data_IF_346278078579
#
_entry.id   IF_346278078579
#
_cell.length_a   1.000
_cell.length_b   1.000
_cell.length_c   1.000
_cell.angle_alpha   90.00
_cell.angle_beta   90.00
_cell.angle_gamma   90.00
#
_symmetry.space_group_name_H-M   'P 1'
#
loop_
_entity.id
_entity.type
_entity.pdbx_description
1 polymer ?
#
# COMPACT_ATOMS: atom_id res chain seq x y z
N UNK A 1 -3.91 -37.58 5.64
CA UNK A 1 -2.77 -36.89 6.27
C UNK A 1 -2.94 -35.89 6.80
N UNK A 2 -3.01 -35.43 8.53
CA UNK A 2 -3.76 -34.33 9.08
C UNK A 2 -2.93 -33.00 8.44
N UNK A 3 -3.91 -32.38 7.89
CA UNK A 3 -3.35 -30.70 7.77
C UNK A 3 -2.42 -30.05 9.01
N UNK A 4 -1.43 -30.28 8.70
CA UNK A 4 -0.63 -29.24 9.64
C UNK A 4 -0.97 -28.39 9.86
N UNK A 5 -1.93 -27.93 11.55
CA UNK A 5 -2.18 -26.49 11.92
C UNK A 5 -0.87 -25.71 11.95
N UNK A 6 -1.39 -24.93 11.37
CA UNK A 6 -0.35 -23.36 11.16
C UNK A 6 -0.66 -22.70 12.72
N UNK A 7 0.87 -22.43 13.59
CA UNK A 7 0.43 -21.94 14.33
C UNK A 7 0.54 -20.68 14.00
N UNK A 8 0.02 -19.20 14.50
CA UNK A 8 0.06 -18.24 13.81
C UNK A 8 1.52 -17.73 14.75
N UNK A 9 2.12 -17.18 13.98
CA UNK A 9 3.79 -16.57 14.49
C UNK A 9 2.95 -15.57 15.04
N UNK A 10 4.00 -15.44 16.28
CA UNK A 10 3.73 -14.48 17.75
C UNK A 10 4.26 -13.38 16.90
N UNK A 11 4.72 -12.98 15.77
CA UNK A 11 5.02 -11.71 15.42
C UNK A 11 4.18 -10.57 14.42
N UNK A 12 3.51 -10.97 13.90
CA UNK A 12 1.96 -10.05 13.67
C UNK A 12 0.60 -9.97 14.50
N UNK A 13 0.82 -8.70 14.64
CA UNK A 13 -0.39 -8.03 15.68
C UNK A 13 -1.44 -7.47 14.41
N UNK A 14 -2.64 -7.02 15.13
CA UNK A 14 -3.74 -6.88 14.51
C UNK A 14 -3.85 -5.65 15.14
N UNK A 15 -4.03 -4.16 14.17
CA UNK A 15 -4.93 -3.18 14.49
C UNK A 15 -6.32 -3.20 14.12
N UNK A 16 -7.21 -3.60 14.94
CA UNK A 16 -8.39 -3.74 14.47
C UNK A 16 -9.33 -2.17 14.26
N UNK A 17 -10.30 -1.56 13.44
CA UNK A 17 -10.78 -1.30 13.47
C UNK A 17 -12.18 -1.27 13.14
N UNK A 18 -12.92 -0.78 13.19
CA UNK A 18 -14.71 -0.87 12.71
C UNK A 18 -15.23 0.50 11.90
N UNK A 19 -15.92 0.08 11.09
CA UNK A 19 -16.38 1.30 10.05
C UNK A 19 -17.83 0.63 9.97
N UNK A 20 -18.84 1.88 10.66
CA UNK A 20 -20.17 1.43 10.60
C UNK A 20 -20.75 2.02 9.49
N UNK A 21 -21.31 0.99 8.40
CA UNK A 21 -22.04 1.25 7.84
C UNK A 21 -23.53 0.74 7.65
N UNK A 22 -24.42 1.84 7.53
CA UNK A 22 -25.72 1.00 7.91
C UNK A 22 -26.84 0.40 7.06
N UNK A 23 -27.47 -0.10 6.66
CA UNK A 23 -28.27 -1.27 6.28
C UNK A 23 -27.35 -2.54 5.88
N UNK A 24 -26.11 -2.76 5.94
CA UNK A 24 -25.19 -3.69 5.60
C UNK A 24 -26.17 -5.00 5.78
N UNK A 25 -26.40 -6.15 5.28
CA UNK A 25 -26.73 -7.40 5.33
C UNK A 25 -25.91 -8.22 5.92
N UNK A 26 -24.40 -7.90 6.10
CA UNK A 26 -23.90 -8.97 6.79
C UNK A 26 -22.12 -8.31 6.99
N UNK A 27 -21.37 -8.38 8.39
CA UNK A 27 -19.77 -7.87 8.30
C UNK A 27 -18.84 -8.79 7.43
N UNK A 28 -17.97 -7.19 6.91
CA UNK A 28 -17.48 -7.66 5.86
C UNK A 28 -15.84 -7.63 6.75
N UNK A 29 -14.68 -8.29 6.38
CA UNK A 29 -13.66 -8.15 6.80
C UNK A 29 -12.60 -7.52 5.78
N UNK A 30 -12.15 -6.25 6.16
CA UNK A 30 -11.44 -5.85 4.86
C UNK A 30 -9.74 -5.92 5.40
N UNK A 31 -8.65 -6.53 5.26
CA UNK A 31 -7.33 -6.42 5.43
C UNK A 31 -6.55 -5.07 4.69
N UNK A 32 -6.00 -4.07 5.64
CA UNK A 32 -5.35 -3.23 5.06
C UNK A 32 -3.84 -3.76 5.38
N UNK A 33 -2.91 -3.37 4.63
CA UNK A 33 -1.29 -3.86 4.52
C UNK A 33 -0.35 -2.46 3.73
N UNK A 34 -0.13 -1.68 4.34
CA UNK A 34 1.15 -0.66 3.93
C UNK A 34 2.54 -0.58 4.63
N UNK A 35 3.29 -0.08 3.77
CA UNK A 35 4.73 0.52 4.35
C UNK A 35 5.40 -1.25 5.03
N UNK A 36 5.54 -1.86 3.68
CA UNK A 36 6.01 -3.52 4.06
C UNK A 36 7.78 -3.01 3.76
N UNK A 37 7.69 -2.09 2.50
CA UNK A 37 9.45 -1.67 2.50
C UNK A 37 10.20 -2.99 1.99
N UNK A 38 9.58 -4.01 1.39
CA UNK A 38 10.57 -4.87 0.70
C UNK A 38 11.45 -4.92 0.27
N UNK A 39 12.23 -5.46 0.68
CA UNK A 39 14.01 -4.87 -0.05
C UNK A 39 14.83 -6.76 -0.16
N UNK A 40 15.28 -6.47 -1.25
CA UNK A 40 15.91 -8.06 -1.78
C UNK A 40 17.36 -7.34 -2.36
N UNK A 41 18.26 -7.62 -1.79
CA UNK A 41 19.99 -7.11 -1.68
C UNK A 41 20.63 -7.89 -2.78
N UNK A 42 19.94 -7.56 -3.93
CA UNK A 42 20.24 -8.91 -5.04
C UNK A 42 22.26 -8.11 -5.40
N UNK A 43 22.21 -6.97 -5.59
CA UNK A 43 22.99 -6.15 -6.33
C UNK A 43 22.86 -5.54 -7.74
N UNK A 44 21.40 -5.46 -8.04
CA UNK A 44 21.16 -4.24 -8.88
C UNK A 44 20.59 -3.00 -8.71
N UNK A 45 21.80 -2.79 -8.18
CA UNK A 45 21.96 -1.42 -7.77
C UNK A 45 23.24 -0.75 -7.92
N UNK A 46 23.45 0.79 -8.02
CA UNK A 46 24.03 1.35 -7.85
C UNK A 46 24.90 1.20 -6.49
N UNK A 47 26.22 0.66 -7.07
CA UNK A 47 27.23 0.51 -5.84
C UNK A 47 27.59 1.38 -4.68
N UNK A 48 27.85 2.50 -4.88
CA UNK A 48 28.09 3.44 -3.98
C UNK A 48 26.52 3.57 -3.50
N UNK A 49 25.62 3.05 -3.57
CA UNK A 49 24.06 2.90 -2.74
C UNK A 49 24.08 1.74 -1.74
N UNK A 50 24.95 0.81 -1.85
CA UNK A 50 25.20 -0.54 -1.05
C UNK A 50 25.01 -0.32 0.15
N UNK A 51 25.61 0.96 0.90
CA UNK A 51 25.80 0.78 2.48
C UNK A 51 24.19 1.44 2.80
N UNK A 52 23.87 2.38 1.82
CA UNK A 52 22.67 2.93 2.59
C UNK A 52 21.58 1.60 2.36
N UNK A 53 21.52 0.83 1.33
CA UNK A 53 20.47 -0.16 1.10
C UNK A 53 20.40 -1.35 2.34
N UNK A 54 22.24 -1.69 2.72
CA UNK A 54 22.14 -2.36 3.92
C UNK A 54 21.45 -1.41 5.33
N UNK A 55 21.40 -0.29 5.12
CA UNK A 55 20.92 0.60 6.20
C UNK A 55 19.40 0.32 6.43
N UNK A 56 18.87 0.42 5.18
CA UNK A 56 17.37 0.32 4.66
C UNK A 56 16.58 -0.67 4.90
N UNK A 57 17.44 -2.34 4.91
CA UNK A 57 17.22 -3.42 5.33
C UNK A 57 17.29 -3.49 7.01
N UNK A 58 18.04 -3.04 7.39
CA UNK A 58 18.20 -3.26 8.85
C UNK A 58 16.79 -2.25 9.20
N UNK A 59 16.29 -1.27 9.10
CA UNK A 59 15.82 0.00 9.18
C UNK A 59 14.04 -1.19 9.39
N UNK A 60 13.88 -1.72 8.00
CA UNK A 60 12.75 -2.06 8.06
C UNK A 60 12.66 -3.56 8.02
N UNK A 61 13.67 -4.18 9.37
CA UNK A 61 13.61 -5.52 9.96
C UNK A 61 12.48 -5.58 11.06
N UNK A 62 11.83 -6.81 11.32
CA UNK A 62 11.13 -6.52 12.53
C UNK A 62 11.99 -6.55 13.92
N UNK A 63 11.32 -6.67 14.80
CA UNK A 63 12.28 -6.86 16.24
C UNK A 63 13.37 -8.07 16.79
N UNK A 64 12.82 -9.02 15.58
CA UNK A 64 13.58 -10.21 15.78
C UNK A 64 14.63 -10.26 14.78
N UNK A 65 14.84 -9.47 14.41
CA UNK A 65 15.48 -9.17 13.10
C UNK A 65 15.55 -9.78 11.82
N UNK A 66 14.11 -10.29 11.67
CA UNK A 66 13.91 -10.93 10.44
C UNK A 66 13.55 -9.57 9.22
N UNK A 67 14.04 -10.15 8.45
CA UNK A 67 13.99 -8.54 7.11
C UNK A 67 12.60 -8.78 6.64
N UNK A 68 12.41 -7.43 5.83
CA UNK A 68 11.00 -6.97 4.94
C UNK A 68 10.45 -8.41 4.13
N UNK A 69 11.96 -8.61 3.36
CA UNK A 69 11.76 -10.10 2.35
C UNK A 69 11.42 -11.53 3.32
N UNK A 70 11.51 -11.44 4.52
CA UNK A 70 11.80 -12.89 5.07
C UNK A 70 10.02 -12.63 5.95
N UNK A 71 9.37 -11.57 6.13
CA UNK A 71 8.48 -11.27 6.68
C UNK A 71 7.19 -11.46 5.96
N UNK A 72 7.29 -11.10 4.31
CA UNK A 72 6.34 -10.52 3.41
C UNK A 72 5.55 -12.13 3.37
N UNK A 73 5.97 -13.41 3.19
CA UNK A 73 5.30 -14.77 2.94
C UNK A 73 4.64 -15.03 4.40
N UNK A 74 5.29 -14.56 5.85
CA UNK A 74 4.75 -14.67 7.15
C UNK A 74 3.28 -14.21 6.96
N UNK A 75 3.07 -13.09 6.57
CA UNK A 75 2.10 -11.69 6.52
C UNK A 75 1.07 -12.07 5.59
N UNK A 76 1.47 -12.85 4.39
CA UNK A 76 1.12 -13.26 3.51
C UNK A 76 -0.51 -14.93 3.86
N UNK A 77 0.55 -15.66 4.80
CA UNK A 77 0.39 -16.41 5.28
C UNK A 77 -0.88 -16.16 6.47
N UNK A 78 -0.64 -15.24 7.44
CA UNK A 78 -1.51 -14.41 8.37
C UNK A 78 -2.46 -13.34 7.64
N UNK A 79 -2.36 -13.13 6.83
CA UNK A 79 -3.91 -12.70 6.17
C UNK A 79 -4.68 -13.93 5.34
N UNK A 80 -4.18 -14.84 4.92
CA UNK A 80 -4.94 -16.46 4.45
C UNK A 80 -5.66 -16.83 5.40
N UNK A 81 -4.63 -17.07 6.81
CA UNK A 81 -5.70 -17.25 7.94
C UNK A 81 -6.88 -16.35 8.63
N UNK A 82 -7.05 -15.53 8.46
CA UNK A 82 -7.83 -14.39 8.73
C UNK A 82 -9.36 -14.33 7.45
N UNK A 83 -8.74 -15.27 6.58
CA UNK A 83 -10.04 -15.47 5.77
C UNK A 83 -10.61 -14.33 5.08
N UNK A 84 -9.93 -12.75 5.01
CA UNK A 84 -11.11 -11.78 4.31
C UNK A 84 -11.55 -11.53 3.33
N UNK A 85 -12.73 -10.88 3.66
CA UNK A 85 -13.67 -10.45 1.66
C UNK A 85 -12.77 -9.93 0.83
N UNK A 86 -11.40 -9.07 1.23
CA UNK A 86 -10.84 -7.92 0.31
C UNK A 86 -9.49 -7.72 1.34
N UNK A 87 -8.66 -7.81 0.41
CA UNK A 87 -6.90 -7.27 1.13
C UNK A 87 -6.67 -6.01 0.14
N UNK A 88 -6.12 -4.89 0.87
CA UNK A 88 -5.49 -3.28 0.28
C UNK A 88 -4.45 -3.15 0.87
N UNK A 89 -3.41 -3.69 -0.19
CA UNK A 89 -1.82 -3.20 -0.31
C UNK A 89 -1.85 -1.38 -0.73
N UNK A 90 -1.83 -0.64 0.32
CA UNK A 90 -2.07 0.39 0.29
C UNK A 90 -0.79 1.23 0.50
N UNK A 91 -0.02 0.95 -0.79
CA UNK A 91 1.06 1.37 -0.86
C UNK A 91 2.80 1.38 -0.26
N UNK A 92 4.00 1.26 -0.92
CA UNK A 92 5.43 1.32 -0.22
C UNK A 92 5.68 -0.40 0.51
N UNK A 93 5.10 -0.75 -0.62
CA UNK A 93 5.09 -2.17 -0.50
C UNK A 93 6.24 -3.00 -0.90
N UNK A 94 7.07 -2.25 -1.93
CA UNK A 94 8.60 -2.28 -2.00
C UNK A 94 9.05 -0.60 -1.48
N UNK A 95 10.44 -1.37 -1.02
CA UNK A 95 10.88 0.35 -0.71
C UNK A 95 11.78 0.61 -1.86
N UNK A 96 11.80 0.25 -3.22
CA UNK A 96 12.87 0.82 -4.37
C UNK A 96 11.90 -0.02 -5.47
N UNK A 97 11.84 0.76 -6.26
CA UNK A 97 11.76 -0.41 -7.46
C UNK A 97 13.18 -1.41 -7.98
N UNK A 98 12.85 -2.53 -8.06
CA UNK A 98 13.97 -3.05 -8.33
C UNK A 98 13.24 -4.90 -8.94
N UNK A 99 13.67 -5.33 -9.74
CA UNK A 99 13.04 -6.60 -10.42
C UNK A 99 13.04 -7.80 -9.22
N UNK A 100 14.07 -7.63 -8.70
CA UNK A 100 14.00 -8.53 -7.45
C UNK A 100 12.90 -8.33 -6.48
N UNK A 101 12.84 -6.67 -5.93
CA UNK A 101 11.93 -6.27 -5.24
C UNK A 101 10.49 -6.76 -5.41
N UNK A 102 10.16 -6.51 -6.72
CA UNK A 102 8.81 -6.49 -7.46
C UNK A 102 8.70 -7.93 -7.89
N UNK A 103 9.50 -9.01 -7.83
CA UNK A 103 9.63 -10.28 -7.94
C UNK A 103 9.33 -11.02 -6.53
N UNK A 104 9.98 -10.53 -5.55
CA UNK A 104 9.56 -11.16 -4.19
C UNK A 104 8.18 -10.81 -3.89
N UNK A 105 7.99 -9.01 -4.14
CA UNK A 105 6.20 -9.01 -3.70
C UNK A 105 5.07 -9.64 -4.06
N UNK A 106 5.48 -9.76 -5.50
CA UNK A 106 4.51 -10.68 -6.85
C UNK A 106 4.41 -12.29 -6.32
N UNK A 107 5.32 -12.88 -6.25
CA UNK A 107 5.46 -13.67 -5.40
C UNK A 107 4.68 -15.00 -4.15
N UNK A 108 4.44 -14.16 -3.71
CA UNK A 108 3.55 -13.88 -2.09
C UNK A 108 2.44 -13.08 -2.74
N UNK A 109 2.65 -12.27 -3.31
CA UNK A 109 0.97 -11.41 -3.68
C UNK A 109 -0.31 -12.75 -4.43
N UNK A 110 0.45 -13.28 -4.89
CA UNK A 110 -0.68 -14.11 -6.03
C UNK A 110 -0.76 -15.39 -4.81
N UNK A 111 -0.44 -15.53 -3.45
CA UNK A 111 -0.50 -16.99 -3.02
C UNK A 111 -2.01 -15.97 -2.12
N UNK A 112 -2.09 -15.14 -1.93
CA UNK A 112 -3.27 -14.54 -1.01
C UNK A 112 -5.24 -14.62 -1.93
N UNK A 113 -5.81 -15.29 -1.12
CA UNK A 113 -7.21 -15.89 -1.70
C UNK A 113 -7.86 -15.14 -2.04
N UNK A 114 -8.11 -13.80 -0.90
CA UNK A 114 -9.51 -12.97 -1.37
C UNK A 114 -8.59 -11.81 -2.24
N UNK A 115 -9.95 -11.38 -2.84
CA UNK A 115 -9.48 -10.08 -3.83
C UNK A 115 -8.82 -9.20 -3.54
N UNK A 116 -7.46 -8.43 -4.20
CA UNK A 116 -6.15 -7.64 -3.94
C UNK A 116 -6.48 -6.66 -4.86
N UNK A 117 -6.56 -5.33 -3.81
CA UNK A 117 -6.01 -3.71 -4.60
C UNK A 117 -5.02 -3.29 -4.15
N UNK A 118 -4.31 -2.95 -5.12
CA UNK A 118 -2.70 -2.81 -4.85
C UNK A 118 -2.74 -1.43 -5.29
N UNK A 119 -2.76 -0.12 -4.04
CA UNK A 119 -2.00 1.21 -4.40
C UNK A 119 -0.66 1.05 -4.59
N UNK A 120 -0.08 1.63 -5.50
CA UNK A 120 0.80 1.91 -5.27
C UNK A 120 1.55 3.32 -5.05
N UNK A 121 2.45 3.49 -4.31
CA UNK A 121 3.25 5.00 -3.94
C UNK A 121 4.74 5.14 -4.14
N UNK A 122 5.35 6.02 -3.93
CA UNK A 122 6.36 7.02 -4.57
C UNK A 122 7.17 5.84 -4.28
N UNK A 123 7.35 5.26 -2.94
CA UNK A 123 8.56 3.69 -3.02
C UNK A 123 8.49 2.63 -4.29
N UNK A 124 7.38 2.59 -4.15
CA UNK A 124 6.62 1.45 -5.18
C UNK A 124 7.55 1.46 -6.86
N UNK A 125 7.67 2.89 -7.34
CA UNK A 125 7.96 3.61 -8.51
C UNK A 125 9.24 4.18 -8.12
N UNK A 126 10.09 4.35 -7.39
CA UNK A 126 11.07 5.05 -7.12
C UNK A 126 12.19 4.47 -7.90
N UNK A 127 13.32 5.20 -8.51
CA UNK A 127 14.09 4.23 -8.74
C UNK A 127 15.40 4.58 -8.53
N UNK A 128 15.73 5.43 -6.99
CA UNK A 128 16.41 6.01 -6.38
C UNK A 128 17.82 5.45 -5.93
N UNK A 129 17.77 4.35 -6.30
CA UNK A 129 18.85 3.23 -6.18
C UNK A 129 19.47 2.51 -7.74
N UNK A 130 18.81 2.66 -8.89
CA UNK A 130 19.44 2.09 -9.79
C UNK A 130 19.62 3.27 -11.12
N UNK A 131 20.44 3.01 -12.27
CA UNK A 131 20.83 3.50 -13.14
C UNK A 131 20.27 2.43 -14.28
N UNK A 132 19.12 1.77 -14.42
CA UNK A 132 18.70 0.98 -15.31
C UNK A 132 17.57 1.02 -15.63
N UNK A 133 16.69 1.80 -14.96
CA UNK A 133 15.13 1.74 -15.17
C UNK A 133 15.41 3.60 -15.51
N UNK A 134 14.40 3.67 -16.46
CA UNK A 134 13.19 4.97 -16.84
C UNK A 134 12.11 4.73 -15.55
N UNK A 135 11.23 5.92 -15.74
CA UNK A 135 10.26 5.99 -15.35
C UNK A 135 8.90 5.32 -16.01
N UNK A 136 9.31 5.32 -17.33
CA UNK A 136 8.36 4.52 -18.33
C UNK A 136 8.49 2.88 -18.05
N UNK A 137 10.09 2.76 -18.01
CA UNK A 137 10.09 1.35 -18.24
C UNK A 137 9.42 0.45 -16.60
N UNK A 138 9.66 1.40 -15.50
CA UNK A 138 8.45 0.81 -14.08
C UNK A 138 7.19 0.76 -14.08
N UNK A 139 6.75 2.21 -14.31
CA UNK A 139 5.11 1.98 -15.28
C UNK A 139 4.42 1.08 -15.86
N UNK A 140 5.26 0.82 -16.90
CA UNK A 140 4.91 -0.88 -17.69
C UNK A 140 5.13 -1.62 -16.24
N UNK A 141 6.26 -2.26 -16.22
CA UNK A 141 6.51 -3.31 -14.94
C UNK A 141 5.82 -3.13 -13.80
N UNK A 142 5.70 -2.44 -13.32
CA UNK A 142 4.66 -2.13 -12.16
C UNK A 142 3.02 -3.30 -12.48
N UNK A 143 2.61 -2.84 -14.02
CA UNK A 143 1.61 -2.62 -14.75
C UNK A 143 0.93 -4.11 -15.53
N UNK A 144 2.06 -4.55 -15.60
CA UNK A 144 2.43 -5.71 -16.17
C UNK A 144 1.71 -6.98 -15.09
N UNK A 145 3.22 -6.45 -13.87
CA UNK A 145 3.12 -7.26 -12.85
C UNK A 145 1.38 -7.12 -12.10
N UNK A 146 0.40 -6.17 -11.81
CA UNK A 146 -0.78 -6.21 -11.19
C UNK A 146 -1.31 -4.75 -11.83
N UNK A 147 -2.72 -5.61 -11.47
CA UNK A 147 -3.85 -4.34 -11.66
C UNK A 147 -3.06 -2.71 -11.68
N UNK A 148 -2.78 -1.92 -12.31
CA UNK A 148 -2.82 -0.47 -11.71
C UNK A 148 -3.45 0.23 -12.77
N UNK A 149 -4.11 0.80 -12.14
CA UNK A 149 -5.29 2.17 -12.35
C UNK A 149 -4.94 3.40 -11.56
N UNK A 150 -5.14 4.80 -12.14
CA UNK A 150 -5.08 5.78 -11.17
C UNK A 150 -5.99 5.80 -10.46
N UNK A 151 -7.33 5.23 -10.64
CA UNK A 151 -8.35 4.98 -9.89
C UNK A 151 -9.24 3.66 -10.28
N UNK A 152 -9.03 2.84 -8.82
CA UNK A 152 -8.92 1.02 -9.17
C UNK A 152 -11.05 1.33 -7.96
N UNK A 153 -11.50 0.13 -8.16
CA UNK A 153 -12.69 0.35 -7.65
C UNK A 153 -12.48 -1.64 -7.27
N UNK A 154 -13.15 -1.74 -6.09
CA UNK A 154 -13.68 -3.27 -5.44
C UNK A 154 -15.43 -2.86 -5.02
N UNK A 155 -16.32 -3.80 -5.83
CA UNK A 155 -17.28 -3.62 -5.51
C UNK A 155 -17.69 -4.93 -4.90
N UNK A 156 -18.38 -4.28 -3.41
CA UNK A 156 -19.04 -5.24 -2.49
C UNK A 156 -20.41 -5.51 -2.30
N UNK A 157 -21.23 -5.13 -3.56
CA UNK A 157 -22.55 -5.06 -4.02
C UNK A 157 -22.97 -4.09 -2.49
N UNK A 158 -22.87 -4.13 -1.60
CA UNK A 158 -23.38 -2.91 -0.69
C UNK A 158 -22.69 -1.59 -0.18
N UNK A 159 -21.58 -1.80 -0.75
CA UNK A 159 -20.21 -0.53 -0.69
C UNK A 159 -19.16 -0.81 -1.95
N UNK A 160 -18.57 0.21 -1.94
CA UNK A 160 -17.14 0.22 -2.61
C UNK A 160 -16.09 0.42 -1.93
N UNK A 161 -14.96 0.04 -2.60
CA UNK A 161 -13.64 0.13 -2.00
C UNK A 161 -12.87 0.83 -3.22
N UNK A 162 -12.70 1.96 -3.19
CA UNK A 162 -12.08 2.85 -4.32
C UNK A 162 -10.90 3.13 -3.34
N UNK A 163 -9.67 2.84 -4.21
CA UNK A 163 -8.21 3.25 -4.20
C UNK A 163 -7.80 4.50 -5.49
N UNK A 164 -6.71 5.31 -4.90
CA UNK A 164 -6.31 5.80 -5.72
C UNK A 164 -4.91 5.88 -5.59
N UNK A 165 -4.07 5.68 -6.72
CA UNK A 165 -2.78 5.43 -6.85
C UNK A 165 -2.21 7.03 -7.30
N UNK A 166 -1.51 7.43 -5.99
CA UNK A 166 -0.97 9.25 -5.86
C UNK A 166 0.04 8.96 -5.75
N UNK A 167 0.87 8.11 -6.37
CA UNK A 167 2.24 7.86 -6.56
C UNK A 167 3.12 9.81 -7.16
N UNK A 168 2.10 10.40 -7.99
CA UNK A 168 2.39 11.75 -8.89
C UNK A 168 2.29 12.58 -7.37
N UNK A 169 1.70 12.80 -6.81
CA UNK A 169 0.86 13.60 -6.07
C UNK A 169 -0.27 14.34 -6.50
N UNK A 170 -0.56 13.68 -7.44
CA UNK A 170 -1.93 14.64 -8.44
C UNK A 170 -2.92 13.77 -8.81
N UNK A 171 -3.97 14.06 -8.96
CA UNK A 171 -4.97 12.87 -10.32
C UNK A 171 -5.11 13.66 -11.38
N UNK A 172 -5.41 12.83 -12.61
CA UNK A 172 -5.23 13.55 -13.50
C UNK A 172 -6.81 13.69 -13.93
N UNK A 173 -7.41 14.76 -14.85
CA UNK A 173 -9.06 14.93 -15.01
C UNK A 173 -9.85 13.50 -15.42
N UNK A 174 -8.97 12.64 -15.89
CA UNK A 174 -9.88 11.03 -16.33
C UNK A 174 -10.07 10.58 -14.89
N UNK A 175 -8.64 10.80 -14.16
CA UNK A 175 -9.33 9.91 -12.46
C UNK A 175 -10.09 11.24 -11.87
N UNK A 176 -10.09 12.08 -11.98
CA UNK A 176 -11.01 13.18 -11.18
C UNK A 176 -12.35 13.02 -11.83
N UNK A 177 -12.60 12.74 -13.19
CA UNK A 177 -14.22 12.10 -13.41
C UNK A 177 -14.42 11.16 -13.13
N UNK A 178 -13.58 10.22 -13.14
CA UNK A 178 -13.72 8.39 -12.48
C UNK A 178 -14.43 8.50 -11.27
N UNK A 179 -13.75 9.19 -9.96
CA UNK A 179 -14.59 9.02 -8.70
C UNK A 179 -15.55 10.09 -8.83
N UNK A 180 -15.71 11.25 -9.57
CA UNK A 180 -16.70 12.30 -9.74
C UNK A 180 -18.45 11.08 -10.14
N UNK A 181 -17.91 9.95 -10.99
CA UNK A 181 -18.84 9.38 -11.55
C UNK A 181 -19.25 8.61 -10.18
N UNK A 182 -18.11 7.96 -9.59
CA UNK A 182 -18.77 6.75 -7.84
C UNK A 182 -19.06 7.73 -7.15
N UNK A 183 -18.93 8.64 -6.89
CA UNK A 183 -19.40 9.57 -6.06
C UNK A 183 -21.01 9.75 -5.71
N UNK A 184 -21.61 10.04 -7.53
CA UNK A 184 -22.91 10.31 -7.67
C UNK A 184 -23.71 8.94 -7.42
N UNK A 185 -22.89 7.38 -7.55
CA UNK A 185 -23.51 6.21 -7.42
C UNK A 185 -24.35 6.20 -5.82
N UNK A 186 -25.34 5.33 -6.01
CA UNK A 186 -25.80 5.30 -4.03
C UNK A 186 -25.44 4.12 -3.12
N UNK A 187 -24.24 4.21 -3.28
CA UNK A 187 -23.46 3.02 -2.83
C UNK A 187 -22.68 4.18 -1.87
N UNK A 188 -22.61 3.83 -0.31
CA UNK A 188 -21.39 4.24 0.74
C UNK A 188 -19.94 3.43 -0.30
N UNK A 189 -19.03 4.27 0.04
CA UNK A 189 -17.58 4.83 0.12
C UNK A 189 -16.76 4.62 0.74
N UNK A 190 -15.64 3.29 0.79
CA UNK A 190 -14.66 3.20 1.61
C UNK A 190 -13.36 3.89 0.11
N UNK A 191 -12.88 4.82 0.72
CA UNK A 191 -11.47 5.83 -0.08
C UNK A 191 -10.34 5.02 0.57
N UNK A 192 -9.49 4.66 -0.06
CA UNK A 192 -8.08 4.17 0.49
C UNK A 192 -7.06 5.12 -0.83
N UNK A 193 -5.70 5.06 -0.28
CA UNK A 193 -5.12 5.86 -0.50
C UNK A 193 -3.69 5.96 0.70
N UNK A 194 -2.38 6.28 -0.42
CA UNK A 194 -1.26 5.74 0.63
C UNK A 194 -0.79 8.09 1.10
N UNK A 195 -1.24 8.91 0.11
CA UNK A 195 -0.89 9.97 0.49
C UNK A 195 -2.77 10.41 0.71
N UNK A 196 -2.52 10.85 1.99
CA UNK A 196 -3.89 11.14 2.36
C UNK A 196 -3.76 12.78 1.87
N UNK A 197 -5.12 12.84 1.28
CA UNK A 197 -5.85 14.32 0.72
C UNK A 197 -5.78 15.04 1.96
N UNK A 198 -5.36 16.68 1.30
CA UNK A 198 -5.56 17.85 2.15
C UNK A 198 -6.75 18.29 2.03
N UNK A 199 -7.15 18.48 3.24
CA UNK A 199 -8.58 19.43 3.23
C UNK A 199 -8.32 20.66 3.89
N UNK A 200 -9.37 21.46 3.12
CA UNK A 200 -9.38 22.80 3.14
C UNK A 200 -10.67 23.28 4.10
N UNK A 201 -11.57 22.12 4.90
CA UNK A 201 -12.43 22.64 5.95
C UNK A 201 -12.09 21.99 7.05
N UNK A 202 -11.05 20.74 7.33
CA UNK A 202 -11.29 19.92 8.22
C UNK A 202 -9.21 19.76 8.22
N UNK A 203 -8.61 20.12 8.75
CA UNK A 203 -7.72 19.98 9.12
C UNK A 203 -7.14 18.85 10.03
N UNK A 204 -7.78 17.93 10.69
CA UNK A 204 -8.05 16.55 11.00
C UNK A 204 -7.07 15.94 10.74
N UNK A 205 -6.49 15.55 9.32
CA UNK A 205 -5.14 14.75 9.18
C UNK A 205 -4.04 15.05 9.23
N UNK A 206 -3.84 16.20 8.91
CA UNK A 206 -2.71 17.72 9.48
C UNK A 206 -2.67 17.49 10.94
N UNK A 207 -3.06 17.79 11.69
CA UNK A 207 -3.11 18.08 12.81
C UNK A 207 -2.99 16.03 13.95
N UNK A 208 -3.65 15.39 13.73
CA UNK A 208 -3.25 13.81 13.67
C UNK A 208 -1.66 13.34 13.46
N UNK A 209 -1.43 13.65 12.45
CA UNK A 209 0.46 13.44 11.22
C UNK A 209 0.80 15.01 12.65
N UNK A 210 0.70 15.57 13.05
CA UNK A 210 1.45 16.54 13.77
C UNK A 210 1.25 15.74 15.42
N UNK A 211 0.19 15.49 16.17
CA UNK A 211 0.17 14.85 16.87
C UNK A 211 1.47 13.35 17.31
N UNK A 212 1.38 13.03 16.28
CA UNK A 212 2.54 11.40 16.14
C UNK A 212 3.52 11.99 15.67
N UNK A 213 3.77 12.31 14.94
CA UNK A 213 5.32 12.51 14.25
C UNK A 213 5.94 14.27 14.77
N UNK A 214 5.25 14.63 15.60
CA UNK A 214 6.22 15.87 15.90
C UNK A 214 6.05 16.95 15.18
N UNK A 215 7.36 17.29 15.63
CA UNK A 215 8.84 18.42 14.07
C UNK A 215 8.98 17.47 12.90
N UNK A 216 8.38 16.35 12.93
CA UNK A 216 8.87 15.23 11.36
C UNK A 216 7.45 15.53 10.96
N UNK A 217 6.46 15.77 11.33
CA UNK A 217 5.11 16.37 10.77
C UNK A 217 5.29 17.16 9.75
N UNK A 218 6.07 18.49 10.22
CA UNK A 218 6.29 19.35 9.33
C UNK A 218 7.07 19.34 7.81
N UNK A 219 7.88 17.66 7.93
CA UNK A 219 8.72 17.55 7.10
C UNK A 219 7.95 16.63 6.13
N UNK A 220 6.88 16.21 6.38
CA UNK A 220 5.93 14.89 5.97
C UNK A 220 4.67 15.21 5.58
N UNK A 221 4.09 16.49 6.48
CA UNK A 221 2.19 16.36 6.68
C UNK A 221 2.24 17.47 5.61
N UNK A 222 2.40 18.35 5.14
CA UNK A 222 2.42 19.52 4.05
C UNK A 222 3.12 18.81 2.78
N UNK A 223 3.94 18.16 2.57
CA UNK A 223 4.60 17.70 1.23
C UNK A 223 3.79 15.94 0.75
N UNK A 224 2.96 15.80 1.65
CA UNK A 224 2.55 13.93 1.72
C UNK A 224 1.08 14.54 1.37
N UNK A 225 0.07 15.52 1.32
CA UNK A 225 -1.00 15.96 1.13
C UNK A 225 -1.34 16.94 -0.25
N UNK A 226 -2.36 16.06 -0.89
CA UNK A 226 -2.55 17.09 -2.14
C UNK A 226 -3.19 18.43 -1.58
N UNK A 227 -2.69 19.21 -2.59
CA UNK A 227 -3.30 21.00 -2.85
C UNK A 227 -4.81 20.42 -3.07
N UNK A 228 -5.62 21.04 -2.35
CA UNK A 228 -7.34 20.81 -2.75
C UNK A 228 -7.29 21.68 -4.56
N UNK A 229 -6.79 22.81 -4.17
CA UNK A 229 -6.30 23.47 -5.50
C UNK A 229 -5.96 22.80 -6.92
N UNK A 230 -5.62 21.73 -6.52
CA UNK A 230 -4.62 20.82 -7.32
C UNK A 230 -5.06 19.41 -8.28
N UNK A 231 -7.04 19.42 -7.27
CA UNK A 231 -7.37 18.19 -7.68
C UNK A 231 -8.63 18.81 -8.20
#
# INVERSE_FOLDING_TARGET
QPSAEITPTESISWDNKEINIQDLKKEYKLIVVNDQHIIVPDGDYISEKSEEIEQRVTMFSNSDGKTSQETWPEMVDAINAENPDGVILNGDMIDFFSEANLNCLMTDLKRIKAPVMYNRADHDLGIWYSDTYTDEDVQQKEKESWDMEEVMVQDFDEFLVVGINNNTSQLSEAGLEKLKQLWVEDKPIILTMHVPLKSQVNDGLSDASKAVWQDRALLWGTDCFYSPDEV
#
